data_IF_909280522749
#
_entry.id   IF_909280522749
#
_cell.length_a   1.000
_cell.length_b   1.000
_cell.length_c   1.000
_cell.angle_alpha   90.00
_cell.angle_beta   90.00
_cell.angle_gamma   90.00
#
_symmetry.space_group_name_H-M   'P 1'
#
loop_
_entity.id
_entity.type
_entity.pdbx_description
1 polymer ?
#
# COMPACT_ATOMS: atom_id res chain seq x y z
N UNK A 1 24.86 -19.73 4.82
CA UNK A 1 23.16 -18.76 5.17
C UNK A 1 22.78 -18.71 6.88
N UNK A 2 23.43 -17.10 7.57
CA UNK A 2 23.49 -16.83 8.40
C UNK A 2 22.45 -15.81 8.64
N UNK A 3 22.03 -15.05 7.74
CA UNK A 3 21.97 -13.69 7.65
C UNK A 3 20.36 -13.41 7.63
N UNK A 4 19.37 -13.85 7.27
CA UNK A 4 18.09 -13.54 7.47
C UNK A 4 17.06 -13.73 8.77
N UNK A 5 17.66 -14.61 9.36
CA UNK A 5 16.35 -15.47 10.71
C UNK A 5 17.18 -14.89 12.00
N UNK A 6 18.49 -14.20 12.48
CA UNK A 6 18.76 -13.37 13.38
C UNK A 6 18.30 -12.36 13.43
N UNK A 7 18.35 -11.72 12.31
CA UNK A 7 17.85 -10.16 12.23
C UNK A 7 16.76 -9.95 12.04
N UNK A 8 15.93 -10.86 11.78
CA UNK A 8 14.40 -10.83 12.05
C UNK A 8 14.05 -10.56 13.37
N UNK A 9 14.65 -11.36 14.19
CA UNK A 9 14.28 -11.92 15.14
C UNK A 9 14.70 -11.30 16.60
N UNK A 10 15.33 -10.03 16.17
CA UNK A 10 15.44 -8.83 16.88
C UNK A 10 14.21 -7.87 16.66
N UNK A 11 14.07 -7.62 15.14
CA UNK A 11 13.45 -6.14 14.96
C UNK A 11 12.14 -6.43 14.98
N UNK A 12 11.71 -7.72 14.93
CA UNK A 12 10.45 -8.00 14.21
C UNK A 12 9.57 -8.27 15.55
N UNK A 13 10.33 -8.00 17.25
CA UNK A 13 9.67 -8.99 18.02
C UNK A 13 8.78 -7.24 18.49
N UNK A 14 9.04 -6.19 18.26
CA UNK A 14 7.97 -5.14 18.96
C UNK A 14 6.73 -4.75 17.69
N UNK A 15 7.43 -5.26 16.38
CA UNK A 15 5.85 -5.40 15.17
C UNK A 15 4.58 -6.39 15.54
N UNK A 16 5.25 -7.57 16.12
CA UNK A 16 4.76 -9.05 16.71
C UNK A 16 4.02 -8.72 18.01
N UNK A 17 4.49 -8.18 18.93
CA UNK A 17 3.77 -7.67 20.22
C UNK A 17 2.33 -6.69 19.93
N UNK A 18 2.78 -5.87 18.80
CA UNK A 18 2.00 -4.88 18.37
C UNK A 18 0.56 -5.41 17.69
N UNK A 19 0.91 -6.19 16.82
CA UNK A 19 -0.35 -7.18 16.28
C UNK A 19 -0.58 -7.94 17.53
N UNK A 20 -0.03 -8.20 18.00
CA UNK A 20 -0.84 -9.35 19.03
C UNK A 20 -1.83 -8.37 19.98
N UNK A 21 -1.59 -6.95 20.44
CA UNK A 21 -2.28 -6.56 21.56
C UNK A 21 -3.79 -6.02 20.59
N UNK A 22 -3.07 -5.99 18.99
CA UNK A 22 -4.49 -5.19 18.37
C UNK A 22 -5.51 -6.42 17.77
N UNK A 23 -4.98 -7.55 17.53
CA UNK A 23 -6.10 -8.36 17.43
C UNK A 23 -6.08 -9.38 18.77
N UNK A 24 -6.03 -9.28 20.31
CA UNK A 24 -6.15 -9.45 21.41
C UNK A 24 -7.21 -9.42 21.71
N UNK A 25 -7.58 -8.32 21.09
CA UNK A 25 -9.62 -8.00 22.29
C UNK A 25 -10.50 -8.58 21.25
N UNK A 26 -9.98 -8.64 19.50
CA UNK A 26 -10.95 -9.49 18.79
C UNK A 26 -11.01 -11.15 19.16
N UNK A 27 -10.16 -11.69 19.50
CA UNK A 27 -9.62 -12.92 20.00
C UNK A 27 -10.14 -13.13 21.31
N UNK A 28 -10.22 -12.28 22.56
CA UNK A 28 -10.73 -12.58 23.50
C UNK A 28 -12.35 -12.51 23.69
N UNK A 29 -12.94 -11.37 22.56
CA UNK A 29 -14.11 -11.92 22.19
C UNK A 29 -14.52 -13.04 21.86
N UNK A 30 -13.80 -14.06 20.97
CA UNK A 30 -14.35 -14.94 20.11
C UNK A 30 -14.49 -16.11 21.30
N UNK A 31 -13.20 -15.69 22.65
CA UNK A 31 -12.96 -16.74 23.09
C UNK A 31 -14.01 -16.79 24.24
N UNK A 32 -14.47 -15.88 24.92
CA UNK A 32 -15.30 -15.86 25.82
C UNK A 32 -16.83 -15.57 25.33
N UNK A 33 -17.21 -14.95 24.15
CA UNK A 33 -18.35 -14.60 23.94
C UNK A 33 -18.97 -15.68 22.89
N UNK A 34 -18.01 -16.24 22.30
CA UNK A 34 -18.26 -17.10 21.15
C UNK A 34 -18.77 -16.35 19.84
N UNK A 35 -18.92 -15.38 19.66
CA UNK A 35 -19.39 -14.31 18.78
C UNK A 35 -18.37 -13.59 18.73
N UNK A 36 -18.19 -13.05 17.36
CA UNK A 36 -17.24 -11.58 17.16
C UNK A 36 -17.94 -10.44 16.59
N UNK A 37 -17.63 -9.24 17.73
CA UNK A 37 -18.07 -8.11 16.85
C UNK A 37 -17.77 -7.31 16.03
N UNK A 38 -18.26 -5.85 15.41
CA UNK A 38 -17.47 -4.97 14.53
C UNK A 38 -16.81 -3.98 14.89
N UNK A 39 -16.36 -4.15 16.52
CA UNK A 39 -15.75 -3.21 17.09
C UNK A 39 -14.55 -2.87 16.50
N UNK A 40 -13.97 -4.54 16.58
CA UNK A 40 -12.36 -4.09 15.90
C UNK A 40 -11.88 -3.97 14.71
N UNK A 41 -12.85 -3.35 13.87
CA UNK A 41 -12.97 -2.63 12.62
C UNK A 41 -11.78 -2.23 12.71
N UNK A 42 -11.21 -0.82 13.35
CA UNK A 42 -9.91 -0.03 13.36
C UNK A 42 -8.61 -1.09 13.72
N UNK A 43 -8.66 -1.57 14.28
CA UNK A 43 -7.44 -2.59 14.95
C UNK A 43 -7.31 -3.86 14.13
N UNK A 44 -8.20 -4.19 13.02
CA UNK A 44 -7.98 -4.94 12.25
C UNK A 44 -7.21 -3.77 10.64
N UNK A 45 -7.54 -2.78 10.82
CA UNK A 45 -7.06 -1.94 9.42
C UNK A 45 -5.75 -1.48 10.02
N UNK A 46 -5.52 -1.30 11.49
CA UNK A 46 -3.96 -0.97 11.75
C UNK A 46 -3.07 -2.42 11.58
N UNK A 47 -3.62 -3.44 11.90
CA UNK A 47 -3.18 -4.71 12.45
C UNK A 47 -2.74 -4.64 10.97
N UNK A 48 -3.50 -4.72 9.83
CA UNK A 48 -2.95 -5.42 7.79
C UNK A 48 -1.87 -4.04 7.78
N UNK A 49 -2.36 -3.03 8.13
CA UNK A 49 -1.11 -2.02 7.36
C UNK A 49 0.34 -2.08 8.18
N UNK A 50 0.39 -2.98 9.41
CA UNK A 50 1.19 -3.18 10.03
C UNK A 50 2.32 -3.98 9.33
N UNK A 51 1.17 -5.65 9.42
CA UNK A 51 2.16 -6.63 8.99
C UNK A 51 2.11 -6.82 6.99
N UNK A 52 1.87 -5.54 6.45
CA UNK A 52 2.01 -5.20 5.01
C UNK A 52 3.52 -4.20 5.15
N UNK A 53 3.78 -3.78 5.85
CA UNK A 53 4.79 -3.00 6.22
C UNK A 53 6.12 -4.24 6.81
N UNK A 54 6.30 -5.02 7.50
CA UNK A 54 6.60 -5.99 7.81
C UNK A 54 7.03 -6.58 6.59
N UNK A 55 6.24 -7.04 5.67
CA UNK A 55 6.41 -8.12 4.46
C UNK A 55 6.74 -6.75 3.11
N UNK A 56 6.21 -6.02 2.98
CA UNK A 56 6.80 -5.27 1.53
C UNK A 56 8.15 -4.03 1.83
N UNK A 57 8.19 -3.61 3.34
CA UNK A 57 8.86 -2.43 3.32
C UNK A 57 9.88 -2.71 4.77
N UNK A 58 9.86 -3.92 5.22
CA UNK A 58 11.42 -4.26 6.22
C UNK A 58 11.65 -5.99 5.68
N UNK A 59 11.23 -6.40 4.51
CA UNK A 59 11.28 -7.91 4.17
C UNK A 59 11.34 -8.84 4.85
N UNK A 60 10.51 -9.00 6.11
CA UNK A 60 10.12 -9.78 6.84
C UNK A 60 8.95 -11.25 6.52
N UNK A 61 9.97 -11.49 5.57
CA UNK A 61 9.43 -12.92 4.99
C UNK A 61 10.52 -13.85 4.32
N UNK A 62 9.90 -15.22 5.27
CA UNK A 62 11.22 -15.71 4.85
C UNK A 62 11.28 -16.09 3.13
N UNK A 63 9.80 -16.24 2.54
CA UNK A 63 9.60 -16.48 0.93
C UNK A 63 9.84 -15.37 -0.07
N UNK A 64 9.90 -14.45 0.67
CA UNK A 64 10.66 -13.17 0.03
C UNK A 64 11.49 -12.21 0.16
N UNK A 65 12.59 -13.02 1.48
CA UNK A 65 13.93 -11.90 1.58
C UNK A 65 13.88 -10.90 1.69
N UNK A 66 14.94 -10.42 1.62
CA UNK A 66 15.24 -8.50 2.43
C UNK A 66 15.20 -8.02 0.67
N UNK A 67 14.01 -8.13 0.31
CA UNK A 67 13.92 -7.23 -0.52
C UNK A 67 12.47 -6.19 -0.22
N UNK A 68 12.66 -4.66 -0.43
CA UNK A 68 11.93 -3.68 -0.13
C UNK A 68 10.83 -3.81 -1.73
N UNK A 69 9.38 -3.54 -1.67
CA UNK A 69 8.85 -3.93 -2.61
C UNK A 69 7.90 -2.38 -2.47
N UNK A 70 7.70 -2.00 -1.78
CA UNK A 70 7.00 -0.48 -1.53
C UNK A 70 7.90 0.92 -2.04
N UNK A 71 7.70 1.59 -3.03
CA UNK A 71 8.29 2.69 -3.92
C UNK A 71 8.24 3.63 -2.04
N UNK A 72 9.52 4.59 -2.19
CA UNK A 72 9.07 5.83 -1.33
C UNK A 72 7.37 6.50 -1.73
N UNK A 73 7.16 6.62 -0.29
CA UNK A 73 5.84 7.79 -0.96
C UNK A 73 6.39 9.18 -1.12
N UNK A 74 6.65 9.04 -2.35
CA UNK A 74 6.76 10.68 -2.56
C UNK A 74 5.77 11.54 -1.95
N UNK A 75 6.20 12.39 -1.13
CA UNK A 75 4.24 13.45 -1.21
C UNK A 75 4.33 13.74 -2.60
N UNK A 76 3.16 13.86 -2.49
CA UNK A 76 2.11 14.04 -4.22
C UNK A 76 1.78 15.79 -3.58
N UNK A 77 2.46 16.49 -3.25
CA UNK A 77 2.18 17.43 -2.47
C UNK A 77 2.69 18.61 -3.59
N UNK A 78 3.37 18.29 -5.06
CA UNK A 78 3.85 19.40 -6.02
C UNK A 78 3.41 18.50 -7.34
N UNK A 79 2.99 17.35 -7.18
CA UNK A 79 2.48 17.16 -8.67
C UNK A 79 0.98 17.73 -9.31
N UNK A 80 0.26 17.95 -8.72
CA UNK A 80 -1.32 18.68 -9.08
C UNK A 80 -0.95 20.23 -10.16
N UNK A 81 0.24 20.71 -9.36
CA UNK A 81 0.97 21.84 -9.84
C UNK A 81 1.72 21.66 -11.25
N UNK A 82 2.12 20.96 -11.53
CA UNK A 82 3.23 20.78 -12.56
C UNK A 82 2.20 20.25 -14.07
N UNK A 83 1.24 19.30 -13.51
CA UNK A 83 0.13 18.64 -14.67
C UNK A 83 -0.54 19.72 -15.07
N UNK A 84 -0.96 20.94 -14.70
CA UNK A 84 -1.84 22.29 -15.36
C UNK A 84 -1.00 23.04 -16.52
N UNK A 85 -0.77 22.17 -17.58
CA UNK A 85 -1.15 23.30 -18.80
C UNK A 85 -0.20 21.84 -20.10
N UNK A 86 -1.42 21.46 -21.04
CA UNK A 86 -0.74 21.33 -22.25
C UNK A 86 -1.92 22.26 -22.99
N UNK A 87 -1.96 23.23 -23.64
CA UNK A 87 -2.82 24.29 -24.74
C UNK A 87 -2.91 23.15 -25.55
N UNK A 88 -4.23 22.48 -26.38
CA UNK A 88 -5.19 21.76 -26.50
C UNK A 88 -4.61 22.54 -28.13
N UNK A 89 -4.24 22.49 -28.80
CA UNK A 89 -3.78 22.62 -30.57
C UNK A 89 -4.99 22.97 -31.40
N UNK A 90 -5.79 23.63 -31.40
CA UNK A 90 -6.93 23.44 -32.37
C UNK A 90 -6.86 23.16 -33.99
N UNK A 91 -7.44 21.72 -33.91
CA UNK A 91 -6.91 21.22 -35.26
C UNK A 91 -7.58 22.21 -36.39
N UNK A 92 -7.01 22.57 -37.18
CA UNK A 92 -7.96 23.51 -38.49
C UNK A 92 -7.52 22.37 -39.06
N UNK A 93 -9.22 21.93 -39.68
CA UNK A 93 -9.48 21.24 -40.51
C UNK A 93 -9.25 21.95 -41.70
N UNK A 94 -8.42 21.08 -42.79
CA UNK A 94 -8.33 21.93 -44.10
C UNK A 94 -9.86 21.89 -45.06
N UNK A 95 -10.01 23.03 -45.68
CA UNK A 95 -11.20 23.38 -46.55
C UNK A 95 -11.21 22.24 -47.77
N UNK A 96 -12.04 21.27 -47.67
CA UNK A 96 -11.98 20.53 -49.17
C UNK A 96 -12.48 21.40 -50.20
N UNK A 97 -11.50 21.68 -50.98
CA UNK A 97 -12.63 22.04 -52.23
C UNK A 97 -12.50 21.22 -53.09
N UNK A 98 -14.10 21.23 -53.93
CA UNK A 98 -14.23 20.11 -54.48
C UNK A 98 -13.83 20.63 -55.86
N UNK A 99 -12.96 20.18 -56.64
CA UNK A 99 -13.12 19.54 -58.22
C UNK A 99 -14.08 19.04 -58.68
N UNK A 100 -14.85 20.09 -59.60
CA UNK A 100 -15.88 19.12 -60.10
C UNK A 100 -15.07 18.85 -61.47
N UNK A 101 -15.15 17.60 -62.41
CA UNK A 101 -14.49 16.64 -63.41
C UNK A 101 -15.81 17.67 -64.40
N UNK A 102 -14.71 17.68 -65.57
CA UNK A 102 -15.34 18.55 -66.78
C UNK A 102 -16.02 17.66 -67.46
#
# INVERSE_FOLDING_TARGET
>A
MVGCSVVWRLAGVPLLDRLAVLLGGRVAEELVFGEISTGAQNDLQRATAIARSMVAEYGMSDRLGLVTYESPRQPTFLLESYTAKKPTAKQRRPRLTRKSPA
#
